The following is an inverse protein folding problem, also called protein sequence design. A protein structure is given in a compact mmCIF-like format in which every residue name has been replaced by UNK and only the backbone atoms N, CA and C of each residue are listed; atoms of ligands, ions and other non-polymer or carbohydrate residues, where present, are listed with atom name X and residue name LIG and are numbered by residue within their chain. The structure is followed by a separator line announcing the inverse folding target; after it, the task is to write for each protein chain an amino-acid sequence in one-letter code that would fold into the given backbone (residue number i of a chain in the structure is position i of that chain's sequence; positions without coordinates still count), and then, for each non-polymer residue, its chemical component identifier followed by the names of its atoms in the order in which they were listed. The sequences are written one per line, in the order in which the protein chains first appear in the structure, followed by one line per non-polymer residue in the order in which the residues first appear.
data_IF_446535643941
#
_entry.id   IF_446535643941
#
_cell.length_a   1.000
_cell.length_b   1.000
_cell.length_c   1.000
_cell.angle_alpha   90.00
_cell.angle_beta   90.00
_cell.angle_gamma   90.00
#
_symmetry.space_group_name_H-M   'P 1'
#
loop_
_entity.id
_entity.type
_entity.pdbx_description
1 polymer ?
#
# COMPACT_ATOMS: atom_id res chain seq x y z
N UNK A 1 20.95 -46.22 2.98
CA UNK A 1 20.29 -44.53 2.43
C UNK A 1 19.00 -44.57 1.92
N UNK A 2 18.29 -43.91 1.83
CA UNK A 2 16.99 -43.35 1.67
C UNK A 2 16.60 -41.75 2.74
N UNK A 3 16.63 -41.02 2.04
CA UNK A 3 16.05 -39.89 1.67
C UNK A 3 14.84 -39.69 0.98
N UNK A 4 13.64 -39.92 1.89
CA UNK A 4 12.20 -39.44 0.84
C UNK A 4 12.45 -38.09 0.16
N UNK A 5 12.69 -37.97 -0.74
CA UNK A 5 12.04 -36.69 -1.91
C UNK A 5 10.88 -36.09 -1.80
N UNK A 6 10.48 -34.90 -0.70
CA UNK A 6 9.69 -34.36 -0.40
C UNK A 6 8.80 -34.26 -2.34
N UNK A 7 7.75 -34.71 -2.75
CA UNK A 7 7.21 -33.87 -3.50
C UNK A 7 6.41 -32.55 -3.00
N UNK A 8 6.64 -31.31 -3.69
CA UNK A 8 6.31 -30.39 -3.82
C UNK A 8 5.21 -30.10 -5.13
N UNK A 9 3.99 -29.62 -4.76
CA UNK A 9 2.95 -29.87 -5.87
C UNK A 9 2.30 -28.47 -5.87
N UNK A 10 2.49 -27.84 -7.19
CA UNK A 10 1.89 -26.46 -7.02
C UNK A 10 0.41 -26.67 -8.06
N UNK A 11 -0.74 -26.14 -7.33
CA UNK A 11 -2.16 -26.32 -7.99
C UNK A 11 -1.87 -24.71 -7.88
N UNK A 12 -3.01 -24.60 -9.46
CA UNK A 12 -3.64 -23.23 -9.89
C UNK A 12 -4.29 -23.13 -10.88
N UNK A 13 -5.37 -22.52 -10.52
CA UNK A 13 -6.49 -22.07 -11.73
C UNK A 13 -6.17 -21.18 -12.32
N UNK A 14 -6.58 -20.54 -13.89
CA UNK A 14 -6.66 -19.48 -14.66
C UNK A 14 -8.23 -19.55 -14.71
N UNK A 15 -8.61 -18.40 -14.31
CA UNK A 15 -9.96 -17.97 -14.21
C UNK A 15 -10.29 -16.79 -15.02
N UNK A 16 -10.88 -16.38 -16.16
CA UNK A 16 -11.06 -15.09 -17.29
C UNK A 16 -11.93 -14.36 -17.06
N UNK A 17 -12.01 -14.14 -15.29
CA UNK A 17 -13.19 -13.11 -14.94
C UNK A 17 -12.55 -12.64 -13.73
N UNK A 18 -12.35 -11.62 -13.61
CA UNK A 18 -11.50 -10.63 -12.24
C UNK A 18 -12.32 -9.76 -11.73
N UNK A 19 -11.80 -8.92 -10.48
CA UNK A 19 -12.82 -7.73 -10.62
C UNK A 19 -11.74 -7.04 -10.95
N UNK A 20 -12.43 -6.05 -11.79
CA UNK A 20 -11.64 -4.90 -12.28
C UNK A 20 -11.73 -3.35 -11.20
N UNK A 21 -10.46 -3.01 -11.03
CA UNK A 21 -10.22 -1.94 -10.28
C UNK A 21 -10.40 -0.78 -10.86
N UNK A 22 -11.33 -0.02 -10.33
CA UNK A 22 -12.09 1.60 -10.45
C UNK A 22 -11.25 2.33 -11.49
N UNK A 23 -11.53 3.35 -12.65
CA UNK A 23 -10.53 4.06 -12.96
C UNK A 23 -10.31 5.13 -12.24
N UNK A 24 -10.73 5.46 -11.00
CA UNK A 24 -10.54 6.65 -9.88
C UNK A 24 -9.20 6.05 -9.28
N UNK A 25 -9.31 4.92 -8.94
CA UNK A 25 -8.41 4.07 -7.96
C UNK A 25 -7.28 3.74 -8.79
N UNK A 26 -7.06 3.53 -10.01
CA UNK A 26 -6.38 2.80 -10.50
C UNK A 26 -5.04 3.74 -10.96
N UNK A 27 -4.91 4.96 -11.35
CA UNK A 27 -3.83 5.97 -11.37
C UNK A 27 -3.84 6.90 -10.28
N UNK A 28 -4.06 6.68 -9.00
CA UNK A 28 -4.68 8.04 -8.02
C UNK A 28 -2.90 7.99 -7.06
N UNK A 29 -2.83 9.40 -7.03
CA UNK A 29 -1.84 10.04 -6.29
C UNK A 29 -2.86 10.40 -5.00
N UNK A 30 -1.50 9.85 -3.82
CA UNK A 30 -2.17 10.29 -2.76
C UNK A 30 -1.15 11.23 -2.04
N UNK A 31 -1.52 12.49 -1.93
CA UNK A 31 -0.55 13.74 -1.06
C UNK A 31 -0.59 13.70 0.14
N UNK A 32 0.66 12.84 0.61
CA UNK A 32 0.81 12.96 1.68
C UNK A 32 1.08 13.87 2.36
N UNK A 33 1.06 15.08 1.69
CA UNK A 33 1.79 16.51 2.17
C UNK A 33 3.26 17.05 2.53
N UNK A 34 3.88 18.09 3.33
CA UNK A 34 4.63 18.68 3.70
C UNK A 34 4.73 18.03 5.38
N UNK A 35 5.88 17.44 5.37
CA UNK A 35 6.57 17.40 7.21
C UNK A 35 7.46 17.99 7.51
N UNK A 36 7.68 18.29 8.61
CA UNK A 36 8.62 18.81 9.07
C UNK A 36 9.79 18.02 9.99
N UNK A 37 11.40 17.85 9.28
CA UNK A 37 12.18 16.51 10.27
C UNK A 37 11.51 16.97 12.32
N UNK A 38 10.68 17.72 12.69
CA UNK A 38 10.39 17.76 14.02
C UNK A 38 9.07 17.60 14.42
N UNK A 39 8.19 16.69 13.28
CA UNK A 39 7.29 15.98 13.45
C UNK A 39 7.52 14.40 14.17
N UNK A 40 8.63 13.88 13.87
CA UNK A 40 9.38 12.72 14.54
C UNK A 40 9.74 12.83 15.41
N UNK A 41 9.77 11.84 16.80
CA UNK A 41 9.93 11.72 17.97
C UNK A 41 11.42 10.93 18.12
N UNK A 42 11.61 10.10 17.15
CA UNK A 42 12.40 9.15 16.79
C UNK A 42 11.96 7.90 16.17
N UNK A 43 12.65 6.89 15.87
CA UNK A 43 12.15 5.46 15.29
C UNK A 43 10.95 4.99 15.60
N UNK A 44 9.84 4.98 14.50
CA UNK A 44 8.26 4.27 14.50
C UNK A 44 7.61 5.97 14.98
N UNK A 45 8.08 7.00 14.99
CA UNK A 45 6.94 7.55 14.88
C UNK A 45 6.28 8.31 13.73
N UNK A 46 5.58 8.36 13.67
CA UNK A 46 4.20 8.69 13.01
C UNK A 46 3.38 9.98 12.38
N UNK A 47 3.83 10.04 11.20
CA UNK A 47 3.01 11.74 10.85
C UNK A 47 2.45 11.46 9.57
N UNK A 48 1.83 13.06 9.36
CA UNK A 48 0.48 13.00 8.31
C UNK A 48 -0.32 12.04 7.78
N UNK A 49 -1.24 11.40 8.37
CA UNK A 49 -2.37 10.86 8.08
C UNK A 49 -3.12 11.21 6.90
N UNK A 50 -2.58 10.33 5.70
CA UNK A 50 -3.85 10.46 4.26
C UNK A 50 -4.43 8.97 4.24
N UNK A 51 -5.84 9.54 3.89
CA UNK A 51 -6.89 8.25 3.61
C UNK A 51 -6.72 8.40 2.08
N UNK A 52 -6.45 6.95 1.71
CA UNK A 52 -6.97 6.76 0.59
C UNK A 52 -7.85 5.41 0.08
N UNK A 53 -8.11 4.30 -0.61
CA UNK A 53 -9.06 3.61 -1.29
C UNK A 53 -8.72 3.19 -2.54
N UNK A 54 -8.93 1.76 -1.97
CA UNK A 54 -8.75 0.99 -3.53
C UNK A 54 -10.36 0.33 -3.71
N UNK A 55 -10.77 0.55 -4.84
CA UNK A 55 -12.43 0.02 -5.16
C UNK A 55 -12.35 -0.50 -6.49
N UNK A 56 -12.70 -2.12 -5.98
CA UNK A 56 -13.37 -3.17 -7.17
C UNK A 56 -14.56 -2.77 -7.76
N UNK A 57 -14.63 -3.38 -9.19
CA UNK A 57 -16.09 -3.04 -9.43
C UNK A 57 -16.19 -4.73 -10.31
N UNK A 58 -17.46 -5.20 -11.10
CA UNK A 58 -17.60 -6.65 -11.60
C UNK A 58 -16.56 -7.76 -11.24
N UNK A 59 -16.90 -7.73 -9.74
CA UNK A 59 -16.30 -8.95 -9.37
C UNK A 59 -17.04 -10.22 -9.53
N UNK A 60 -16.69 -11.54 -10.09
CA UNK A 60 -17.48 -11.99 -10.34
C UNK A 60 -18.50 -13.10 -8.75
N UNK A 61 -19.09 -13.36 -8.97
CA UNK A 61 -20.07 -14.09 -7.77
C UNK A 61 -19.52 -14.71 -7.32
N UNK A 62 -18.18 -16.00 -7.83
CA UNK A 62 -17.39 -16.60 -7.52
C UNK A 62 -16.75 -16.06 -6.59
N UNK A 63 -16.30 -14.59 -6.38
CA UNK A 63 -15.67 -13.77 -4.95
C UNK A 63 -16.44 -13.58 -4.30
N UNK A 64 -16.29 -13.64 -2.73
CA UNK A 64 -16.69 -12.98 -2.09
C UNK A 64 -15.89 -12.06 -0.91
N UNK A 65 -14.52 -11.96 -1.05
CA UNK A 65 -13.91 -11.27 -0.84
C UNK A 65 -12.58 -10.76 -1.62
N UNK A 66 -12.00 -9.41 -0.85
CA UNK A 66 -10.60 -9.24 -1.76
C UNK A 66 -10.03 -8.93 -0.66
N UNK A 67 -8.73 -8.46 -1.51
CA UNK A 67 -7.70 -7.77 -0.43
C UNK A 67 -6.59 -7.31 -1.80
N UNK A 68 -5.89 -6.10 -0.73
CA UNK A 68 -5.16 -5.70 -1.67
C UNK A 68 -3.75 -5.92 -1.19
N UNK A 69 -2.32 -6.03 -2.18
CA UNK A 69 -1.19 -6.39 -1.72
C UNK A 69 -0.75 -4.76 -2.55
N UNK A 70 0.23 -4.76 -1.61
CA UNK A 70 1.17 -3.98 -1.79
C UNK A 70 2.36 -3.80 -2.38
N UNK A 71 2.88 -3.47 -3.40
CA UNK A 71 4.84 -3.82 -3.51
C UNK A 71 5.06 -2.51 -4.31
N UNK A 72 6.82 -2.52 -3.83
CA UNK A 72 7.60 -1.53 -3.74
C UNK A 72 8.74 -1.82 -3.71
N UNK A 73 9.67 -1.09 -3.28
CA UNK A 73 11.15 -1.36 -2.57
C UNK A 73 11.10 -0.77 -1.19
N UNK A 74 11.27 -2.08 -0.58
CA UNK A 74 11.34 -1.41 1.34
C UNK A 74 12.28 -0.68 1.72
N UNK A 75 11.87 -0.03 2.79
CA UNK A 75 12.68 1.18 3.49
C UNK A 75 13.79 0.53 4.26
N UNK A 76 15.03 1.07 4.16
CA UNK A 76 15.86 0.21 4.90
C UNK A 76 15.52 0.49 6.65
N UNK A 77 15.78 -0.65 7.44
CA UNK A 77 14.93 -0.96 8.64
C UNK A 77 13.30 -0.73 8.99
N UNK A 78 12.55 -0.62 7.66
CA UNK A 78 11.42 -0.12 8.09
C UNK A 78 10.12 -1.66 8.39
N UNK A 79 10.60 -2.82 8.03
CA UNK A 79 9.25 -3.91 8.80
C UNK A 79 8.09 -3.98 7.77
N UNK A 80 8.80 -3.83 6.78
CA UNK A 80 7.48 -3.77 5.60
C UNK A 80 6.81 -2.09 5.10
N UNK A 81 7.89 -1.75 5.57
CA UNK A 81 8.01 0.18 5.07
C UNK A 81 8.10 0.20 3.66
N UNK A 82 7.18 0.92 3.20
CA UNK A 82 7.65 1.52 1.58
C UNK A 82 8.82 2.46 1.95
N UNK A 83 9.79 2.64 0.73
CA UNK A 83 10.61 3.29 0.35
C UNK A 83 9.96 4.68 -0.12
N UNK A 84 10.17 6.22 0.85
CA UNK A 84 10.13 7.52 0.13
C UNK A 84 10.87 7.41 -1.06
N UNK A 85 9.91 7.90 -2.12
CA UNK A 85 10.73 8.26 -3.71
C UNK A 85 11.18 9.83 -3.64
N UNK A 86 11.59 9.79 -4.96
CA UNK A 86 12.35 11.48 -4.74
C UNK A 86 10.60 12.03 -4.66
N UNK A 87 10.72 13.02 -4.29
CA UNK A 87 9.36 14.06 -4.66
C UNK A 87 8.80 14.55 -6.01
N UNK A 88 7.54 14.86 -5.96
CA UNK A 88 7.40 15.22 -7.51
C UNK A 88 7.02 16.62 -7.70
N UNK A 89 7.61 17.47 -8.92
CA UNK A 89 7.31 18.68 -9.10
C UNK A 89 6.67 19.10 -10.34
N UNK A 90 4.97 18.29 -10.30
CA UNK A 90 3.80 18.26 -10.67
C UNK A 90 2.79 19.16 -10.49
N UNK A 91 2.82 20.13 -9.03
CA UNK A 91 2.05 20.63 -8.52
C UNK A 91 0.68 20.20 -7.67
N UNK A 92 1.23 19.16 -7.83
CA UNK A 92 0.32 18.43 -6.18
C UNK A 92 0.76 18.87 -4.97
N UNK A 93 -0.52 18.67 -3.95
CA UNK A 93 -0.33 18.99 -2.42
C UNK A 93 0.94 17.81 -2.03
N UNK A 94 1.94 18.31 -1.62
CA UNK A 94 3.22 17.57 -1.02
C UNK A 94 4.02 17.95 -1.66
N UNK A 95 4.25 18.24 -3.38
CA UNK A 95 5.08 18.38 -4.05
C UNK A 95 6.40 19.22 -3.72
N UNK A 96 7.42 18.81 -4.24
CA UNK A 96 8.89 19.50 -3.89
C UNK A 96 8.62 21.19 -4.22
N UNK A 97 8.66 22.33 -3.72
CA UNK A 97 8.62 23.83 -3.97
C UNK A 97 10.05 24.51 -3.51
N UNK A 98 10.97 23.63 -3.51
CA UNK A 98 12.79 24.38 -3.10
C UNK A 98 12.52 24.83 -5.01
N UNK A 99 13.79 25.53 -4.68
CA UNK A 99 14.61 25.67 -5.88
C UNK A 99 15.72 24.69 -6.17
N UNK A 100 16.24 23.62 -5.49
CA UNK A 100 17.12 22.90 -5.98
C UNK A 100 16.92 21.56 -6.60
N UNK A 101 17.60 20.36 -6.81
CA UNK A 101 17.00 19.14 -7.00
C UNK A 101 16.08 18.33 -5.88
N UNK A 102 14.81 18.27 -6.31
CA UNK A 102 14.47 17.12 -5.56
C UNK A 102 15.52 15.87 -5.35
N UNK A 103 15.48 15.16 -3.90
CA UNK A 103 16.11 13.80 -3.15
C UNK A 103 15.10 13.49 -2.63
N UNK A 104 15.39 12.24 -2.41
CA UNK A 104 14.26 11.63 -1.75
C UNK A 104 15.45 11.74 -0.33
N UNK A 105 13.75 11.94 0.64
CA UNK A 105 14.32 11.75 2.37
C UNK A 105 14.80 10.08 2.42
N UNK A 106 15.93 10.68 3.64
CA UNK A 106 16.41 9.16 4.09
C UNK A 106 16.30 9.02 5.74
N UNK A 107 16.26 8.05 6.51
CA UNK A 107 15.51 7.81 7.68
C UNK A 107 13.85 7.69 7.74
N UNK A 108 13.27 7.36 6.79
CA UNK A 108 11.71 7.83 6.77
C UNK A 108 11.03 6.85 5.58
N UNK A 109 10.17 6.40 5.93
CA UNK A 109 9.22 5.60 5.16
C UNK A 109 7.94 5.93 4.82
N UNK A 110 7.38 4.66 4.39
CA UNK A 110 5.65 5.51 4.03
C UNK A 110 5.38 4.15 4.77
N UNK A 111 4.46 3.96 5.96
CA UNK A 111 3.79 3.13 6.58
C UNK A 111 2.25 3.17 6.27
N UNK A 112 1.59 2.05 5.75
CA UNK A 112 0.31 1.79 5.23
C UNK A 112 -0.54 0.91 6.33
N UNK A 113 -1.73 1.28 6.36
CA UNK A 113 -2.76 0.65 7.44
C UNK A 113 -3.89 0.36 7.13
N UNK A 114 -4.35 -1.00 7.02
CA UNK A 114 -5.73 -0.90 7.12
C UNK A 114 -6.93 0.18 8.20
N UNK A 115 -7.61 0.43 7.14
CA UNK A 115 -8.34 1.62 8.24
C UNK A 115 -9.22 1.05 8.98
N UNK A 116 -9.83 -0.26 8.97
CA UNK A 116 -10.82 -0.67 9.77
C UNK A 116 -10.53 -1.45 11.11
N UNK A 117 -8.97 -1.75 11.15
CA UNK A 117 -8.57 -2.04 12.72
C UNK A 117 -6.93 -1.26 13.05
N UNK A 118 -6.64 -0.21 12.27
CA UNK A 118 -5.43 0.47 12.30
C UNK A 118 -4.42 -1.05 12.10
N UNK A 119 -4.14 -1.91 12.09
CA UNK A 119 -2.81 -2.96 11.72
C UNK A 119 -2.25 -2.41 10.20
N UNK A 120 -1.05 -2.48 10.16
CA UNK A 120 -0.09 -2.37 9.11
C UNK A 120 -0.55 -3.36 8.04
N UNK A 121 -0.27 -3.16 7.14
CA UNK A 121 -0.17 -3.42 5.58
C UNK A 121 1.26 -3.78 5.42
N UNK A 122 2.17 -4.47 5.81
CA UNK A 122 3.60 -5.13 5.20
C UNK A 122 3.49 -4.85 3.67
N UNK A 123 4.34 -4.50 2.91
CA UNK A 123 4.37 -5.03 1.76
C UNK A 123 4.95 -6.35 1.59
N UNK A 124 4.19 -6.62 0.43
CA UNK A 124 4.12 -8.11 0.04
C UNK A 124 3.17 -9.07 1.04
N UNK A 125 2.67 -8.56 1.64
CA UNK A 125 1.64 -9.06 2.76
C UNK A 125 -0.08 -8.81 1.95
N UNK A 126 -1.25 -8.94 1.87
CA UNK A 126 -1.97 -9.17 1.77
C UNK A 126 -2.88 -8.11 2.83
N UNK A 127 -3.93 -6.87 2.80
CA UNK A 127 -4.51 -6.43 3.40
C UNK A 127 -5.28 -7.12 4.09
N UNK A 128 -6.33 -6.43 5.27
CA UNK A 128 -7.55 -6.84 5.66
C UNK A 128 -8.35 -7.24 4.50
N UNK A 129 -8.85 -8.92 4.52
CA UNK A 129 -10.12 -8.74 4.16
C UNK A 129 -11.26 -7.94 3.97
N UNK A 130 -12.00 -7.65 2.71
CA UNK A 130 -13.08 -6.84 2.63
C UNK A 130 -14.27 -7.50 1.26
N UNK A 131 -15.23 -7.71 2.24
CA UNK A 131 -16.45 -8.52 1.26
C UNK A 131 -16.35 -7.58 -0.06
N UNK A 132 -17.18 -8.23 -1.18
CA UNK A 132 -17.32 -7.85 -1.82
C UNK A 132 -19.19 -7.80 -1.84
N UNK A 133 -19.43 -7.08 -2.09
CA UNK A 133 -21.53 -7.26 -1.98
C UNK A 133 -22.53 -7.48 -3.19
N UNK A 134 -23.63 -7.58 -3.17
CA UNK A 134 -24.16 -8.60 -3.63
C UNK A 134 -24.34 -8.06 -5.62
N UNK A 135 -23.64 -6.70 -5.53
CA UNK A 135 -23.32 -5.63 -6.86
C UNK A 135 -22.18 -6.05 -7.74
N UNK A 136 -21.16 -6.85 -6.77
CA UNK A 136 -20.12 -7.30 -7.27
C UNK A 136 -18.98 -6.06 -7.52
N UNK A 137 -18.66 -5.74 -6.02
CA UNK A 137 -18.04 -4.29 -5.47
C UNK A 137 -17.39 -4.24 -4.05
N UNK A 138 -15.96 -3.72 -4.24
CA UNK A 138 -15.17 -3.86 -3.17
C UNK A 138 -14.64 -2.64 -2.42
N UNK A 139 -14.60 -1.63 -1.57
CA UNK A 139 -13.72 -0.89 -1.49
C UNK A 139 -12.99 -0.97 -0.14
N UNK A 140 -11.65 -1.28 -0.65
CA UNK A 140 -10.79 -1.01 0.61
C UNK A 140 -10.16 -0.17 0.96
N UNK A 141 -10.45 0.36 1.98
CA UNK A 141 -9.61 1.39 2.57
C UNK A 141 -8.72 1.68 3.84
N UNK A 142 -7.63 2.47 2.72
CA UNK A 142 -6.40 2.27 3.84
C UNK A 142 -5.89 3.68 4.20
N UNK A 143 -5.02 3.74 5.22
CA UNK A 143 -4.24 4.92 5.64
C UNK A 143 -2.75 5.05 5.67
N UNK A 144 -2.46 5.90 4.33
CA UNK A 144 -0.78 6.00 4.76
C UNK A 144 -0.41 7.51 5.80
N UNK A 145 1.53 7.07 6.07
CA UNK A 145 1.43 7.98 7.07
C UNK A 145 3.46 7.77 6.47
N UNK A 146 3.80 8.89 7.46
CA UNK A 146 5.79 8.87 6.87
C UNK A 146 5.80 8.10 8.50
N UNK A 147 6.52 7.54 8.59
CA UNK A 147 7.34 6.82 9.82
C UNK A 147 9.07 7.12 9.63
N UNK A 148 9.57 7.35 10.68
CA UNK A 148 10.90 7.60 10.87
C UNK A 148 11.08 6.02 10.86
N UNK A 149 12.54 5.78 10.12
CA UNK A 149 13.30 4.20 10.57
C UNK A 149 14.37 4.49 11.00
#
# INVERSE_FOLDING_TARGET
ALAEDGVVHFVGEIVDTTCEVTSDTADQIVPLGKVSKNAFSGVGSLASPQQFSIKLEKCPATYTQAAVRFDGTEAPGGDGDLKVGTPLTAGNPGDFTGTGQAIAATGVGIRIFNQSDNSQVKLYNDSAYTAIDAEGKAEMKFIARYVAT
#
